data_IF_316162182916
#
_entry.id   IF_316162182916
#
_cell.length_a   1.000
_cell.length_b   1.000
_cell.length_c   1.000
_cell.angle_alpha   90.00
_cell.angle_beta   90.00
_cell.angle_gamma   90.00
#
_symmetry.space_group_name_H-M   'P 1'
#
loop_
_entity.id
_entity.type
_entity.pdbx_description
1 polymer ?
#
# COMPACT_ATOMS: atom_id res chain seq x y z
N UNK A 1 -10.68 18.17 -9.34
CA UNK A 1 -9.24 17.82 -9.57
C UNK A 1 -9.19 16.22 -8.48
N UNK A 2 -8.91 15.07 -9.40
CA UNK A 2 -9.54 14.18 -8.57
C UNK A 2 -7.96 13.75 -7.90
N UNK A 3 -8.44 13.28 -6.23
CA UNK A 3 -6.80 13.28 -5.34
C UNK A 3 -6.31 11.57 -5.38
N UNK A 4 -5.03 11.73 -5.54
CA UNK A 4 -4.49 10.02 -5.73
C UNK A 4 -3.54 10.34 -4.04
N UNK A 5 -3.62 9.46 -3.10
CA UNK A 5 -2.62 8.86 -1.88
C UNK A 5 -1.65 7.85 -2.35
N UNK A 6 -0.52 8.28 -2.24
CA UNK A 6 0.37 7.15 -2.58
C UNK A 6 0.83 6.31 -1.27
N UNK A 7 1.18 5.24 -1.41
CA UNK A 7 1.98 4.14 -0.48
C UNK A 7 2.66 3.87 -0.98
N UNK A 8 4.38 3.92 -0.10
CA UNK A 8 5.67 3.28 -0.01
C UNK A 8 5.68 1.67 0.13
N UNK A 9 6.70 1.01 -0.34
CA UNK A 9 6.83 -0.24 0.04
C UNK A 9 7.52 -0.16 1.22
N UNK A 10 8.10 -1.72 1.55
CA UNK A 10 9.11 -2.32 2.62
C UNK A 10 10.28 -1.20 3.21
N UNK A 11 10.36 -0.72 4.28
CA UNK A 11 11.96 -0.23 3.75
C UNK A 11 12.15 0.93 3.08
N UNK A 12 11.16 1.14 2.85
CA UNK A 12 10.87 2.32 1.46
C UNK A 12 10.63 3.85 3.00
N UNK A 13 10.52 4.64 2.22
CA UNK A 13 9.81 6.23 2.96
C UNK A 13 9.17 6.68 1.51
N UNK A 14 8.03 7.73 2.42
CA UNK A 14 7.35 8.51 1.30
C UNK A 14 7.84 8.79 0.22
N UNK A 15 9.23 9.98 0.06
CA UNK A 15 10.00 10.47 -0.69
C UNK A 15 10.43 9.43 -2.06
N UNK A 16 10.12 8.53 -1.85
CA UNK A 16 10.57 7.15 -2.52
C UNK A 16 9.82 7.68 -3.92
N UNK A 17 8.56 7.96 -3.63
CA UNK A 17 7.26 8.09 -4.06
C UNK A 17 6.88 9.57 -5.09
N UNK A 18 8.07 10.37 -4.85
CA UNK A 18 7.92 11.61 -5.67
C UNK A 18 8.25 11.54 -7.09
N UNK A 19 8.73 10.86 -7.45
CA UNK A 19 9.16 10.49 -9.14
C UNK A 19 7.79 10.40 -9.96
N UNK A 20 6.82 10.08 -9.10
CA UNK A 20 5.99 9.04 -9.60
C UNK A 20 4.72 9.96 -9.03
N UNK A 21 4.41 10.87 -7.85
CA UNK A 21 3.44 11.96 -7.53
C UNK A 21 3.74 13.00 -8.66
N UNK A 22 5.28 13.38 -8.86
CA UNK A 22 5.30 14.40 -10.01
C UNK A 22 4.83 13.99 -11.43
N UNK A 23 5.16 12.90 -11.74
CA UNK A 23 4.14 12.48 -13.31
C UNK A 23 2.90 12.37 -13.02
N UNK A 24 2.17 11.90 -11.91
CA UNK A 24 0.98 11.94 -12.09
C UNK A 24 0.64 13.86 -11.62
N UNK A 25 1.01 14.72 -11.22
CA UNK A 25 0.28 15.65 -11.15
C UNK A 25 0.74 16.84 -12.58
N UNK A 26 1.66 16.42 -12.87
CA UNK A 26 1.74 16.73 -14.67
C UNK A 26 0.36 16.10 -15.29
N UNK A 27 -0.35 15.05 -15.02
CA UNK A 27 -1.47 14.46 -15.74
C UNK A 27 -2.79 15.18 -15.17
N UNK A 28 -2.53 16.24 -14.22
CA UNK A 28 -4.00 17.11 -13.79
C UNK A 28 -4.15 16.35 -12.50
N UNK A 29 -3.60 15.22 -11.87
CA UNK A 29 -3.80 14.96 -10.75
C UNK A 29 -3.65 15.46 -9.20
N UNK A 30 -4.40 15.73 -7.99
CA UNK A 30 -3.63 16.50 -6.95
C UNK A 30 -3.31 15.02 -6.11
N UNK A 31 -1.90 14.87 -5.66
CA UNK A 31 -1.12 13.81 -5.06
C UNK A 31 -1.00 14.26 -3.62
N UNK A 32 -1.07 13.21 -3.14
CA UNK A 32 -0.75 13.07 -1.37
C UNK A 32 0.43 12.12 -1.46
N UNK A 33 1.09 11.93 -0.21
CA UNK A 33 2.38 10.59 -0.22
C UNK A 33 2.00 10.56 1.21
N UNK A 34 1.55 9.51 1.40
CA UNK A 34 1.56 8.89 2.78
C UNK A 34 2.92 8.10 3.39
N UNK A 35 3.49 8.54 4.39
CA UNK A 35 4.21 8.12 5.13
C UNK A 35 4.17 7.15 5.96
N UNK A 36 4.90 6.11 6.23
CA UNK A 36 4.48 5.31 7.45
C UNK A 36 5.70 4.14 8.14
N UNK A 37 5.97 4.05 8.91
CA UNK A 37 6.74 2.99 9.41
C UNK A 37 6.59 1.76 8.97
N UNK A 38 7.27 1.03 7.79
CA UNK A 38 6.80 0.07 7.46
C UNK A 38 6.90 -1.03 8.23
N UNK A 39 8.47 -1.21 8.61
CA UNK A 39 8.90 -2.50 9.44
C UNK A 39 8.50 -2.15 11.37
N UNK A 40 8.21 -0.93 11.69
CA UNK A 40 8.16 -1.10 13.03
C UNK A 40 7.05 -1.22 13.39
N UNK A 41 5.72 -1.31 12.96
CA UNK A 41 4.31 -0.87 13.12
C UNK A 41 3.00 -1.93 12.48
N UNK A 42 2.56 -3.05 12.83
CA UNK A 42 1.70 -3.65 12.58
C UNK A 42 0.66 -3.19 11.47
N UNK A 43 0.35 -4.11 10.83
CA UNK A 43 -0.86 -3.45 9.64
C UNK A 43 -1.96 -2.93 10.23
N UNK A 44 -2.35 -2.97 11.46
CA UNK A 44 -3.65 -2.41 12.36
C UNK A 44 -3.54 -1.32 12.29
N UNK A 45 -1.97 -0.63 12.64
CA UNK A 45 -1.18 0.20 13.17
C UNK A 45 -1.33 1.36 11.68
N UNK A 46 -1.20 0.68 10.59
CA UNK A 46 -0.45 1.09 9.26
C UNK A 46 -2.16 1.58 8.93
N UNK A 47 -3.18 0.79 8.96
CA UNK A 47 -4.57 0.83 8.58
C UNK A 47 -5.26 2.15 9.09
N UNK A 48 -4.85 1.63 10.49
CA UNK A 48 -5.25 3.28 11.64
C UNK A 48 -4.84 4.48 11.18
N UNK A 49 -3.52 4.66 10.45
CA UNK A 49 -2.83 5.96 10.51
C UNK A 49 -3.31 6.20 9.01
N UNK A 50 -3.40 5.36 7.78
CA UNK A 50 -3.85 6.00 6.90
C UNK A 50 -5.45 6.32 7.47
N UNK A 51 -6.37 5.61 7.55
CA UNK A 51 -7.74 6.54 7.99
C UNK A 51 -7.55 7.75 8.35
N UNK A 52 -6.61 7.93 9.45
CA UNK A 52 -6.27 9.38 9.56
C UNK A 52 -5.75 10.41 8.57
N UNK A 53 -4.99 9.87 8.29
CA UNK A 53 -4.76 10.72 6.98
C UNK A 53 -5.67 11.08 5.81
N UNK A 54 -6.59 9.63 5.21
CA UNK A 54 -7.88 10.23 4.06
C UNK A 54 -8.49 11.12 5.01
N UNK A 55 -8.95 11.06 6.39
CA UNK A 55 -9.63 11.83 6.81
C UNK A 55 -9.10 13.64 6.67
N UNK A 56 -7.92 13.68 6.76
CA UNK A 56 -7.26 15.47 6.43
C UNK A 56 -7.44 15.76 5.19
N UNK A 57 -7.61 14.42 3.68
CA UNK A 57 -7.01 14.37 2.69
C UNK A 57 -8.54 14.94 1.87
N UNK A 58 -9.99 14.45 2.76
CA UNK A 58 -11.52 13.94 2.10
C UNK A 58 -11.48 15.83 1.19
N UNK A 59 -12.12 15.71 0.15
CA UNK A 59 -12.39 17.16 -0.65
C UNK A 59 -14.06 16.60 -1.06
N UNK A 60 -14.87 15.93 -1.10
CA UNK A 60 -16.16 15.61 -1.89
C UNK A 60 -16.28 15.23 -3.02
N UNK A 61 -15.00 15.05 -3.40
CA UNK A 61 -14.12 14.68 -4.93
C UNK A 61 -14.22 13.06 -4.56
N UNK A 62 -13.96 12.33 -5.81
CA UNK A 62 -13.36 10.75 -5.63
C UNK A 62 -11.69 10.80 -4.82
N UNK A 63 -11.32 10.14 -4.28
CA UNK A 63 -9.90 9.59 -3.67
C UNK A 63 -9.64 8.16 -4.03
N UNK A 64 -8.47 8.67 -5.04
CA UNK A 64 -7.90 6.93 -5.46
C UNK A 64 -6.50 7.15 -4.41
N UNK A 65 -6.45 5.82 -4.89
CA UNK A 65 -4.67 5.29 -3.66
C UNK A 65 -4.21 4.12 -4.82
N UNK A 66 -2.77 4.51 -4.68
CA UNK A 66 -1.54 3.79 -5.28
C UNK A 66 -0.70 3.24 -4.66
N UNK A 67 -0.57 2.19 -4.55
CA UNK A 67 0.25 1.59 -3.38
C UNK A 67 1.79 0.31 -4.25
N UNK A 68 2.53 0.68 -3.96
CA UNK A 68 4.04 -0.26 -3.98
C UNK A 68 4.32 -1.16 -2.99
N UNK A 69 4.65 -2.51 -3.44
CA UNK A 69 4.89 -3.89 -2.88
C UNK A 69 4.33 -3.54 -1.65
N UNK A 70 4.44 -3.44 -0.73
CA UNK A 70 3.85 -3.58 0.64
C UNK A 70 2.83 -2.73 1.08
N UNK A 71 2.92 -1.14 0.42
CA UNK A 71 2.19 -0.34 0.20
C UNK A 71 0.20 -0.52 -0.76
N UNK A 72 0.25 -1.74 -1.04
CA UNK A 72 -0.88 -2.22 -1.62
C UNK A 72 -0.98 -3.58 -1.29
N UNK A 73 -0.60 -4.18 -0.26
CA UNK A 73 -0.96 -4.94 0.99
C UNK A 73 -2.03 -3.76 1.99
N UNK A 74 -0.91 -2.92 2.45
CA UNK A 74 -2.06 -1.85 3.27
C UNK A 74 -3.05 -1.38 3.01
N UNK A 75 -3.56 -1.34 1.54
CA UNK A 75 -4.56 -0.94 0.71
C UNK A 75 -5.68 -1.33 0.74
N UNK A 76 -5.18 -2.84 0.74
CA UNK A 76 -6.03 -4.10 0.90
C UNK A 76 -6.62 -4.31 2.32
N UNK A 77 -6.16 -4.02 3.03
CA UNK A 77 -6.29 -4.17 4.51
C UNK A 77 -6.81 -3.17 5.19
N UNK A 78 -6.35 -1.98 4.52
CA UNK A 78 -7.64 -0.68 4.66
C UNK A 78 -8.71 -0.90 4.64
N UNK A 79 -8.96 -1.18 3.04
CA UNK A 79 -10.29 -1.26 2.00
C UNK A 79 -11.00 -2.18 2.67
N UNK A 80 -10.52 -3.27 3.53
CA UNK A 80 -11.71 -4.01 3.95
C UNK A 80 -12.37 -3.71 5.62
N UNK A 81 -11.15 -3.21 6.37
CA UNK A 81 -11.38 -2.43 7.61
C UNK A 81 -12.35 -1.34 7.53
N UNK A 82 -12.06 -0.25 6.24
CA UNK A 82 -12.48 0.70 6.01
C UNK A 82 -13.34 1.47 4.63
N UNK A 83 -14.10 0.18 4.25
CA UNK A 83 -14.38 0.08 2.59
C UNK A 83 -15.25 1.51 2.42
N UNK A 84 -15.80 2.46 3.55
CA UNK A 84 -16.72 3.40 2.96
C UNK A 84 -15.68 4.71 2.97
N UNK A 85 -14.54 4.37 3.58
CA UNK A 85 -13.67 5.48 2.75
C UNK A 85 -12.97 5.22 1.15
N UNK A 86 -13.15 4.18 1.16
CA UNK A 86 -12.19 4.06 -0.40
C UNK A 86 -13.82 4.78 -1.91
N UNK A 87 -13.30 5.34 -2.15
CA UNK A 87 -14.13 6.60 -3.00
C UNK A 87 -13.79 6.54 -4.48
N UNK A 88 -12.58 5.79 -4.80
CA UNK A 88 -12.47 6.17 -5.93
C UNK A 88 -11.79 4.57 -6.07
N UNK A 89 -10.32 4.67 -7.13
CA UNK A 89 -9.96 3.01 -7.51
C UNK A 89 -8.80 2.76 -6.69
N UNK A 90 -8.38 2.08 -6.23
CA UNK A 90 -6.62 1.49 -5.84
C UNK A 90 -5.75 0.66 -7.45
N UNK A 91 -4.86 1.40 -7.23
CA UNK A 91 -3.92 0.46 -8.43
C UNK A 91 -2.82 -0.22 -7.49
N UNK A 92 -2.43 -0.83 -7.30
CA UNK A 92 -1.49 -1.54 -6.75
C UNK A 92 0.15 -2.38 -7.85
N UNK A 93 1.11 -2.10 -7.29
CA UNK A 93 2.21 -2.20 -8.39
C UNK A 93 3.27 -3.26 -7.44
N UNK A 94 3.74 -4.24 -7.87
CA UNK A 94 4.73 -4.74 -7.60
C UNK A 94 4.20 -5.32 -6.60
N UNK A 95 3.15 -5.88 -6.49
CA UNK A 95 2.42 -6.07 -4.53
C UNK A 95 2.28 -7.80 -4.64
N UNK A 96 2.79 -8.31 -3.26
CA UNK A 96 2.60 -9.91 -3.36
C UNK A 96 1.35 -10.19 -2.60
N UNK A 97 -0.18 -9.93 -3.50
CA UNK A 97 -1.27 -10.34 -3.32
C UNK A 97 -1.05 -11.97 -2.22
N UNK A 98 -0.58 -12.88 -2.71
CA UNK A 98 -0.75 -14.28 -2.22
C UNK A 98 0.63 -14.28 -1.57
N UNK A 99 1.73 -13.91 -0.74
CA UNK A 99 2.72 -13.51 -0.21
C UNK A 99 4.01 -13.39 -1.11
N UNK A 100 4.97 -13.02 -0.24
CA UNK A 100 6.23 -12.84 -1.12
C UNK A 100 7.23 -13.85 -0.64
N UNK A 101 7.84 -14.24 -1.99
CA UNK A 101 8.62 -15.18 -1.82
C UNK A 101 9.82 -14.95 -1.48
N UNK A 102 9.90 -13.71 -1.44
CA UNK A 102 11.42 -13.42 -1.18
C UNK A 102 11.43 -13.02 0.22
N UNK A 103 10.45 -12.11 0.60
CA UNK A 103 10.02 -12.28 1.96
C UNK A 103 10.11 -13.33 2.98
N UNK A 104 9.49 -14.44 2.46
CA UNK A 104 9.54 -16.05 3.13
C UNK A 104 10.82 -16.46 3.21
N UNK A 105 12.29 -16.18 1.81
CA UNK A 105 13.29 -16.82 2.01
C UNK A 105 14.01 -15.84 3.14
N UNK A 106 13.75 -14.53 3.42
CA UNK A 106 14.37 -13.74 4.67
C UNK A 106 13.94 -14.09 5.48
N UNK A 107 12.74 -14.21 6.08
CA UNK A 107 12.44 -15.11 6.95
C UNK A 107 13.21 -16.63 7.52
N UNK A 108 12.97 -17.13 6.05
CA UNK A 108 13.50 -18.74 6.70
C UNK A 108 15.35 -18.89 6.97
N UNK A 109 15.54 -17.79 6.44
CA UNK A 109 16.91 -17.08 7.26
C UNK A 109 17.45 -16.68 8.63
N UNK A 110 16.17 -16.37 8.98
CA UNK A 110 16.31 -15.87 10.38
C UNK A 110 16.30 -14.37 10.53
N UNK A 111 15.84 -13.52 9.35
CA UNK A 111 16.48 -12.59 9.40
C UNK A 111 14.94 -11.61 9.00
N UNK A 112 14.04 -12.09 10.04
CA UNK A 112 12.90 -11.65 9.91
C UNK A 112 12.34 -10.26 10.85
N UNK A 113 13.34 -10.07 12.02
CA UNK A 113 13.46 -9.26 12.51
C UNK A 113 14.80 -8.30 13.10
N UNK A 114 14.74 -6.90 12.40
CA UNK A 114 13.78 -5.90 12.38
C UNK A 114 13.57 -5.58 10.53
N UNK A 115 14.16 -6.74 9.93
CA UNK A 115 13.98 -6.74 8.59
C UNK A 115 12.66 -6.61 7.79
N UNK A 116 11.57 -7.56 8.39
CA UNK A 116 9.82 -7.56 7.68
C UNK A 116 9.09 -6.55 8.84
N UNK A 117 9.76 -6.78 9.76
CA UNK A 117 9.13 -6.32 10.92
C UNK A 117 7.43 -7.03 11.26
N UNK A 118 6.54 -6.15 12.12
CA UNK A 118 5.44 -6.53 12.54
C UNK A 118 4.66 -6.82 10.65
N UNK A 119 4.79 -6.54 9.61
CA UNK A 119 3.98 -6.34 8.38
C UNK A 119 3.95 -7.65 8.11
N UNK A 120 5.02 -8.24 8.41
CA UNK A 120 4.92 -9.82 7.77
C UNK A 120 3.99 -10.84 8.25
N UNK A 121 3.49 -10.70 9.15
CA UNK A 121 2.71 -11.55 10.34
C UNK A 121 1.63 -11.60 9.47
N UNK A 122 0.96 -10.22 8.99
CA UNK A 122 -0.14 -9.96 8.85
C UNK A 122 -0.27 -9.79 7.81
N UNK A 123 0.92 -9.52 6.43
CA UNK A 123 0.18 -9.42 4.88
C UNK A 123 1.50 -10.22 4.16
N UNK A 124 2.47 -10.02 4.04
CA UNK A 124 4.01 -10.35 3.53
C UNK A 124 3.44 -12.14 3.75
N UNK A 125 3.01 -12.86 4.36
CA UNK A 125 2.51 -14.32 4.43
C UNK A 125 1.39 -14.76 3.49
N UNK A 126 1.22 -13.93 3.09
CA UNK A 126 -0.54 -14.68 2.21
C UNK A 126 -1.71 -14.00 3.57
N UNK A 127 -1.59 -13.50 4.13
CA UNK A 127 -2.80 -13.82 5.24
C UNK A 127 -3.70 -11.98 5.06
N UNK A 128 -3.59 -11.71 3.28
CA UNK A 128 -4.32 -10.55 3.15
C UNK A 128 -5.66 -10.86 3.22
N UNK A 129 -6.59 -10.16 3.38
CA UNK A 129 -8.51 -9.89 3.30
C UNK A 129 -8.46 -10.04 1.92
N UNK A 130 -9.63 -10.64 1.72
CA UNK A 130 -10.35 -10.37 -0.06
C UNK A 130 -11.15 -8.97 0.29
N UNK A 131 -11.15 -8.07 -1.15
CA UNK A 131 -11.59 -6.50 -1.69
C UNK A 131 -13.08 -6.96 -1.80
N UNK A 132 -13.72 -6.17 -0.77
CA UNK A 132 -15.38 -5.72 -0.84
C UNK A 132 -15.13 -5.38 -2.36
N UNK A 133 -16.87 -5.96 -2.76
CA UNK A 133 -17.07 -6.09 -4.43
C UNK A 133 -16.94 -5.11 -5.10
N UNK A 134 -17.46 -4.07 -4.04
CA UNK A 134 -17.50 -2.45 -4.65
C UNK A 134 -16.20 -1.92 -5.21
N UNK A 135 -15.09 -2.19 -4.73
CA UNK A 135 -13.86 -1.73 -4.93
C UNK A 135 -13.37 -2.34 -5.63
N UNK A 136 -13.16 -1.05 -6.64
CA UNK A 136 -12.14 -1.73 -8.11
C UNK A 136 -10.58 -1.82 -7.66
N UNK A 137 -9.83 -2.67 -8.27
CA UNK A 137 -8.79 -2.90 -8.08
C UNK A 137 -8.20 -3.29 -9.31
N UNK A 138 -6.89 -2.17 -9.85
CA UNK A 138 -5.89 -2.85 -10.51
C UNK A 138 -4.79 -3.34 -10.23
N UNK A 139 -3.97 -4.30 -10.67
CA UNK A 139 -2.44 -4.51 -10.38
C UNK A 139 -1.60 -4.97 -11.54
N UNK A 140 -0.59 -4.10 -11.23
CA UNK A 140 0.56 -4.14 -12.38
C UNK A 140 1.55 -4.74 -11.98
N UNK A 141 2.10 -5.95 -12.10
CA UNK A 141 3.13 -6.63 -11.85
C UNK A 141 4.36 -6.59 -12.82
N UNK A 142 5.28 -6.91 -12.39
CA UNK A 142 6.90 -7.39 -13.64
C UNK A 142 6.54 -8.80 -13.65
N UNK A 143 6.83 -8.98 -15.38
CA UNK A 143 6.87 -10.19 -15.51
C UNK A 143 8.49 -10.90 -16.12
N UNK A 144 9.58 -10.29 -15.25
CA UNK A 144 10.83 -10.61 -15.12
C UNK A 144 11.13 -11.27 -13.59
N UNK A 145 11.37 -12.40 -13.43
CA UNK A 145 12.04 -12.98 -12.26
C UNK A 145 12.84 -12.30 -11.61
N UNK A 146 12.77 -11.61 -10.53
CA UNK A 146 14.12 -10.91 -9.86
C UNK A 146 15.14 -12.33 -9.51
N UNK A 147 15.88 -12.53 -10.46
CA UNK A 147 17.06 -13.76 -9.83
C UNK A 147 17.30 -13.88 -8.38
#
# INVERSE_FOLDING_TARGET
MSKIILLHGLHMHSWVMKPLADMLEKQGFDVALFGYYSVWHTMQQHTQALAEFVEKHETGEPLHFAGHSLGGLVLRHFAAVHPEKITGRIVTFGTPHQGSRAAQRVFRLGLKTPVLGGAYRDALDGGTPDLPEHIELGSIAGNKPLG
#
